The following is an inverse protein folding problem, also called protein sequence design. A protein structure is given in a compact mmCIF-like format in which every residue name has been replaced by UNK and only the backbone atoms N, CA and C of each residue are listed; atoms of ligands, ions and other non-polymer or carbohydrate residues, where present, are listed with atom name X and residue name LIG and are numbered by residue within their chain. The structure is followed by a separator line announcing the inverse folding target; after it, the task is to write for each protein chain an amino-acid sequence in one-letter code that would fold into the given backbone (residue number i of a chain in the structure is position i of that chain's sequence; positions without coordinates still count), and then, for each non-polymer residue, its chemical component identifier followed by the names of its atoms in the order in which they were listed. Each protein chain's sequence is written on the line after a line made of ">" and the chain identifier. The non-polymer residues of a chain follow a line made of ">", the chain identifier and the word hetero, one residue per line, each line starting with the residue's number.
data_IF_081255712770
#
_entry.id   IF_081255712770
#
_cell.length_a   1.000
_cell.length_b   1.000
_cell.length_c   1.000
_cell.angle_alpha   90.00
_cell.angle_beta   90.00
_cell.angle_gamma   90.00
#
_symmetry.space_group_name_H-M   'P 1'
#
loop_
_entity.id
_entity.type
_entity.pdbx_description
1 polymer ?
#
# COMPACT_ATOMS: atom_id res chain seq x y z
N UNK A 1 92.24 -13.42 9.11
CA UNK A 1 91.22 -13.09 7.87
C UNK A 1 89.96 -13.11 8.48
N UNK A 2 88.94 -12.13 8.34
CA UNK A 2 87.50 -13.33 8.67
C UNK A 2 86.90 -12.07 8.65
N UNK A 3 86.16 -13.32 7.41
CA UNK A 3 84.72 -12.87 6.70
C UNK A 3 83.78 -12.62 7.76
N UNK A 4 82.98 -11.31 8.31
CA UNK A 4 81.75 -11.37 8.62
C UNK A 4 80.88 -11.85 7.51
N UNK A 5 79.75 -12.72 7.65
CA UNK A 5 78.32 -12.54 7.10
C UNK A 5 77.32 -12.01 7.75
N UNK A 6 76.78 -11.14 6.88
CA UNK A 6 75.52 -10.17 7.41
C UNK A 6 74.34 -11.34 6.47
N UNK A 7 73.20 -11.26 7.26
CA UNK A 7 72.28 -12.53 7.23
C UNK A 7 71.06 -11.12 7.54
N UNK A 8 70.47 -11.36 6.34
CA UNK A 8 69.36 -10.04 6.11
C UNK A 8 67.91 -10.89 6.80
N UNK A 9 67.00 -10.01 7.69
CA UNK A 9 66.52 -10.76 8.28
C UNK A 9 64.96 -11.16 7.52
N UNK A 10 64.67 -12.48 7.68
CA UNK A 10 63.12 -12.73 6.71
C UNK A 10 62.05 -12.06 7.04
N UNK A 11 61.26 -12.40 5.82
CA UNK A 11 59.88 -11.58 5.86
C UNK A 11 58.75 -12.13 6.42
N UNK A 12 59.08 -12.73 7.45
CA UNK A 12 58.08 -13.89 8.17
C UNK A 12 57.56 -12.87 9.59
N UNK A 13 57.46 -12.07 9.98
CA UNK A 13 56.98 -11.00 11.18
C UNK A 13 56.04 -9.73 10.86
N UNK A 14 55.28 -9.75 9.93
CA UNK A 14 53.99 -9.17 9.91
C UNK A 14 52.94 -9.61 9.43
N UNK A 15 51.82 -10.63 10.13
CA UNK A 15 50.66 -10.93 9.71
C UNK A 15 50.44 -11.28 11.54
N UNK A 16 50.08 -10.34 12.44
CA UNK A 16 49.15 -10.34 13.26
C UNK A 16 48.11 -9.35 13.81
N UNK A 17 47.27 -8.97 13.27
CA UNK A 17 46.84 -7.67 13.47
C UNK A 17 45.22 -7.32 12.72
N UNK A 18 44.79 -8.48 11.88
CA UNK A 18 43.51 -8.34 11.34
C UNK A 18 42.22 -8.22 12.80
N UNK A 19 41.88 -7.16 13.84
CA UNK A 19 40.76 -7.06 14.22
C UNK A 19 39.84 -7.74 13.32
N UNK A 20 39.40 -9.17 13.12
CA UNK A 20 37.77 -9.31 12.66
C UNK A 20 36.89 -8.46 13.39
N UNK A 21 36.33 -7.40 13.12
CA UNK A 21 35.25 -6.81 13.13
C UNK A 21 33.91 -7.78 12.98
N UNK A 22 33.80 -8.56 14.03
CA UNK A 22 32.48 -9.39 14.16
C UNK A 22 31.16 -8.44 13.26
N UNK A 23 30.96 -8.18 12.50
CA UNK A 23 29.53 -7.46 12.51
C UNK A 23 28.66 -8.40 12.70
N UNK A 24 28.24 -8.63 13.65
CA UNK A 24 27.06 -9.43 13.97
C UNK A 24 25.32 -8.46 13.49
N UNK A 25 24.79 -8.86 12.53
CA UNK A 25 23.22 -8.29 12.25
C UNK A 25 22.79 -7.60 13.56
N UNK A 26 23.17 -5.83 13.19
CA UNK A 26 21.99 -5.73 13.97
C UNK A 26 20.85 -5.75 13.89
N UNK A 27 20.20 -6.58 14.77
CA UNK A 27 18.93 -6.98 14.27
C UNK A 27 18.26 -5.11 13.35
N UNK A 28 17.28 -4.90 12.81
CA UNK A 28 16.78 -3.77 13.08
C UNK A 28 16.20 -3.36 14.15
N UNK A 29 16.23 -2.72 14.82
CA UNK A 29 15.36 -1.90 15.85
C UNK A 29 14.59 -1.25 15.45
N UNK A 30 13.32 -1.41 15.88
CA UNK A 30 12.53 -0.32 15.20
C UNK A 30 13.13 1.15 15.58
N UNK A 31 12.70 2.18 15.17
CA UNK A 31 13.06 3.55 15.97
C UNK A 31 11.52 4.22 16.24
N UNK A 32 11.86 3.78 17.76
CA UNK A 32 10.78 4.61 18.28
C UNK A 32 10.37 6.19 18.14
N UNK A 33 9.49 6.89 18.54
CA UNK A 33 9.49 8.59 18.47
C UNK A 33 10.40 9.27 18.61
N UNK A 34 11.10 8.80 19.48
CA UNK A 34 12.24 10.39 20.18
C UNK A 34 13.32 10.16 19.19
N UNK A 35 13.76 8.32 19.01
CA UNK A 35 14.83 8.21 17.57
C UNK A 35 13.99 8.98 16.59
N UNK A 36 13.15 8.94 15.84
CA UNK A 36 12.65 9.61 15.07
C UNK A 36 12.89 11.04 15.40
N UNK A 37 12.04 11.42 15.55
CA UNK A 37 12.55 12.98 16.44
C UNK A 37 13.57 13.45 15.93
N UNK A 38 14.33 12.74 17.03
CA UNK A 38 15.78 12.95 17.00
C UNK A 38 16.41 13.54 15.75
N UNK A 39 15.80 12.23 15.02
CA UNK A 39 16.61 12.35 13.31
C UNK A 39 15.90 13.32 12.24
N UNK A 40 15.27 14.03 12.85
CA UNK A 40 13.84 14.72 12.05
C UNK A 40 13.36 14.18 10.30
N UNK A 41 13.22 12.99 10.65
CA UNK A 41 13.06 12.09 9.31
C UNK A 41 12.16 11.00 9.92
N UNK A 42 10.69 10.87 9.62
CA UNK A 42 10.31 9.55 9.51
C UNK A 42 10.03 8.77 8.10
N UNK A 43 10.49 7.88 8.24
CA UNK A 43 10.72 6.86 6.99
C UNK A 43 8.95 6.43 6.67
N UNK A 44 8.41 6.62 5.54
CA UNK A 44 6.96 6.21 5.42
C UNK A 44 7.06 4.86 3.97
N UNK A 45 6.24 3.94 3.82
CA UNK A 45 6.23 3.24 2.77
C UNK A 45 5.00 2.86 2.72
N UNK A 46 5.13 2.75 1.27
CA UNK A 46 3.98 3.22 0.11
C UNK A 46 3.98 2.29 -1.29
N UNK A 47 2.93 1.35 -1.82
CA UNK A 47 3.16 1.15 -2.53
C UNK A 47 3.09 1.61 -4.22
N UNK A 48 3.98 1.29 -4.90
CA UNK A 48 4.36 1.45 -6.08
C UNK A 48 3.53 2.14 -7.26
N UNK A 49 2.40 1.15 -6.97
CA UNK A 49 1.71 0.97 -8.29
C UNK A 49 -0.06 0.73 -8.57
N UNK A 50 -0.18 1.38 -6.89
CA UNK A 50 -1.41 1.08 -6.52
C UNK A 50 -2.57 2.34 -6.86
N UNK A 51 -2.56 3.10 -8.04
CA UNK A 51 -3.26 3.96 -8.45
C UNK A 51 -4.89 4.48 -7.83
N UNK A 52 -5.44 5.37 -6.79
CA UNK A 52 -4.82 6.42 -6.54
C UNK A 52 -4.12 6.71 -5.11
N UNK A 53 -3.78 5.64 -4.34
CA UNK A 53 -3.18 5.24 -3.05
C UNK A 53 -1.63 5.71 -2.90
N UNK A 54 -0.99 5.43 -3.49
CA UNK A 54 -0.11 5.61 -4.52
C UNK A 54 0.74 4.87 -5.51
N UNK A 55 1.10 6.12 -6.86
CA UNK A 55 1.83 5.12 -7.71
C UNK A 55 3.22 5.92 -7.98
N UNK A 56 4.16 5.72 -8.91
CA UNK A 56 5.06 6.26 -9.71
C UNK A 56 4.65 6.71 -11.10
N UNK A 57 4.59 8.55 -11.22
CA UNK A 57 4.61 8.84 -12.51
C UNK A 57 5.67 8.71 -13.35
N UNK A 58 5.13 9.18 -14.59
CA UNK A 58 5.90 8.54 -15.91
C UNK A 58 7.63 9.49 -15.40
N UNK A 59 7.78 10.84 -14.86
CA UNK A 59 8.66 11.03 -14.63
C UNK A 59 9.79 10.57 -13.12
N UNK A 60 8.94 9.39 -12.69
CA UNK A 60 9.44 8.50 -11.63
C UNK A 60 9.52 9.18 -10.19
N UNK A 61 8.52 10.40 -10.62
CA UNK A 61 7.97 11.06 -9.60
C UNK A 61 6.71 9.88 -8.70
N UNK A 62 7.07 9.75 -7.12
CA UNK A 62 6.02 8.87 -5.83
C UNK A 62 4.95 10.18 -5.82
N UNK A 63 3.80 9.63 -6.22
CA UNK A 63 2.36 10.50 -5.57
C UNK A 63 1.37 9.74 -5.72
N UNK A 64 0.16 10.28 -4.59
CA UNK A 64 -0.96 9.56 -4.33
C UNK A 64 -1.17 10.36 -2.78
N UNK A 65 -2.66 9.83 -2.65
CA UNK A 65 -3.51 9.90 -1.12
C UNK A 65 -2.63 9.37 -0.23
N UNK A 66 -1.69 8.01 -0.30
CA UNK A 66 -0.74 7.90 0.76
C UNK A 66 0.57 8.23 1.10
N UNK A 67 1.02 8.95 -0.11
CA UNK A 67 1.86 9.86 -0.28
C UNK A 67 1.33 11.08 0.49
N UNK A 68 0.42 11.88 0.08
CA UNK A 68 0.56 12.73 0.47
C UNK A 68 -0.10 12.85 2.09
N UNK A 69 -1.07 11.87 2.34
CA UNK A 69 -1.35 11.93 4.03
C UNK A 69 -0.27 11.56 4.82
N UNK A 70 0.97 10.51 3.91
CA UNK A 70 2.36 9.89 4.71
C UNK A 70 3.45 11.85 5.26
N UNK A 71 3.40 12.57 4.22
CA UNK A 71 3.50 13.73 4.64
C UNK A 71 2.83 14.64 5.66
N UNK A 72 1.79 14.85 5.57
CA UNK A 72 1.06 15.37 6.54
C UNK A 72 1.21 14.47 8.12
N UNK A 73 1.50 13.60 8.04
CA UNK A 73 1.72 12.83 9.51
C UNK A 73 2.62 13.39 9.63
N UNK A 74 4.17 13.41 8.98
CA UNK A 74 5.57 13.89 9.42
C UNK A 74 5.63 15.14 9.78
N UNK A 75 4.75 15.94 9.06
CA UNK A 75 4.41 17.13 9.42
C UNK A 75 3.54 17.85 10.72
N UNK A 76 2.74 17.31 10.66
CA UNK A 76 2.68 16.65 12.53
C UNK A 76 3.26 15.93 13.64
N UNK A 77 4.06 14.93 13.30
CA UNK A 77 5.42 14.90 14.04
C UNK A 77 6.36 15.82 14.12
N UNK A 78 6.26 16.97 13.35
CA UNK A 78 7.52 17.93 13.61
C UNK A 78 8.97 17.40 12.90
N UNK A 79 8.67 16.44 11.92
CA UNK A 79 9.93 15.80 10.90
C UNK A 79 9.22 15.78 9.61
N UNK A 80 10.61 15.80 8.75
CA UNK A 80 10.27 15.17 7.18
C UNK A 80 10.01 13.76 6.96
N UNK A 81 9.11 13.51 6.15
CA UNK A 81 9.11 12.12 5.37
C UNK A 81 9.52 11.73 4.78
N UNK A 82 10.42 10.87 4.58
CA UNK A 82 11.32 10.02 3.50
C UNK A 82 10.37 9.25 3.05
N UNK A 83 9.59 9.02 1.81
CA UNK A 83 8.79 8.30 1.25
C UNK A 83 9.84 7.16 0.40
N UNK A 84 9.42 5.77 0.76
CA UNK A 84 9.75 4.56 0.07
C UNK A 84 9.24 3.66 -0.85
N UNK A 85 8.55 3.59 -1.88
CA UNK A 85 7.86 2.84 -2.82
C UNK A 85 8.35 1.63 -2.35
N UNK A 86 7.88 0.95 -2.79
CA UNK A 86 7.93 -0.74 -2.59
C UNK A 86 6.74 -1.55 -3.68
N UNK A 87 7.78 -2.50 -4.19
CA UNK A 87 5.91 -3.88 -4.69
C UNK A 87 5.67 -4.88 -4.13
N UNK A 88 4.22 -4.56 -4.13
CA UNK A 88 3.66 -5.72 -2.88
C UNK A 88 4.07 -7.14 -3.34
N UNK A 89 4.28 -7.56 -2.65
CA UNK A 89 4.67 -9.11 -2.53
C UNK A 89 3.48 -9.90 -2.15
N UNK A 90 3.62 -11.24 -2.01
CA UNK A 90 2.05 -12.24 -2.15
C UNK A 90 1.05 -12.17 -1.51
N UNK A 91 1.66 -11.79 -0.40
CA UNK A 91 0.00 -10.60 0.46
C UNK A 91 0.87 -9.85 1.90
N UNK A 92 -0.17 -9.35 2.27
CA UNK A 92 0.12 -8.05 3.20
C UNK A 92 0.67 -8.63 4.14
N UNK A 93 0.97 -9.36 4.77
CA UNK A 93 2.02 -10.42 5.75
C UNK A 93 3.54 -10.07 5.36
N UNK A 94 3.56 -10.43 4.32
CA UNK A 94 4.94 -10.21 3.98
C UNK A 94 5.51 -8.83 3.35
N UNK A 95 4.65 -8.18 3.12
CA UNK A 95 4.58 -6.86 2.68
C UNK A 95 5.07 -5.99 4.33
N UNK A 96 4.60 -6.36 5.74
CA UNK A 96 4.59 -5.63 6.59
C UNK A 96 5.62 -6.67 7.09
N UNK A 97 6.32 -7.81 7.05
CA UNK A 97 7.73 -8.30 7.25
C UNK A 97 8.58 -7.38 6.08
N UNK A 98 8.48 -7.63 5.57
CA UNK A 98 9.79 -6.62 4.68
C UNK A 98 9.67 -5.13 4.36
N UNK A 99 8.68 -4.37 4.86
CA UNK A 99 8.87 -3.08 5.26
C UNK A 99 8.87 -2.48 6.85
N UNK A 100 8.29 -3.16 7.51
CA UNK A 100 7.94 -2.82 8.65
C UNK A 100 9.11 -3.85 9.98
N UNK A 101 9.25 -5.00 9.92
CA UNK A 101 10.33 -5.50 11.17
C UNK A 101 11.25 -5.96 10.52
N UNK A 102 11.55 -6.84 9.55
CA UNK A 102 12.67 -7.97 9.02
C UNK A 102 13.04 -6.75 8.03
N UNK A 103 12.81 -5.94 7.06
CA UNK A 103 13.23 -5.66 5.93
C UNK A 103 13.35 -7.13 4.74
N UNK A 104 13.36 -6.32 3.44
CA UNK A 104 13.42 -6.88 2.38
C UNK A 104 14.70 -8.17 2.23
N UNK A 105 14.65 -9.24 1.97
CA UNK A 105 15.40 -10.27 1.67
C UNK A 105 16.89 -9.73 0.71
N UNK A 106 16.44 -8.91 -0.04
CA UNK A 106 17.53 -8.56 -1.33
C UNK A 106 18.53 -7.26 -0.98
N UNK A 107 17.93 -7.30 0.46
CA UNK A 107 18.38 -5.68 0.82
C UNK A 107 17.58 -4.52 1.54
N UNK A 108 17.53 -4.08 2.39
CA UNK A 108 16.63 -2.46 2.29
C UNK A 108 16.83 -2.90 3.72
N UNK A 109 16.09 -1.41 4.18
CA UNK A 109 16.16 -0.94 6.03
C UNK A 109 14.75 -0.88 5.60
N UNK A 110 14.15 -1.13 7.11
CA UNK A 110 12.49 -1.13 7.02
C UNK A 110 12.52 0.36 7.58
N UNK A 111 11.08 0.29 6.75
CA UNK A 111 10.39 1.85 7.58
C UNK A 111 9.77 1.82 9.09
N UNK A 112 9.77 3.73 9.43
CA UNK A 112 8.85 3.45 10.57
C UNK A 112 7.26 3.10 10.55
N UNK A 113 7.03 3.58 9.26
CA UNK A 113 4.94 3.60 8.99
C UNK A 113 5.08 2.55 7.50
N UNK A 114 4.16 1.72 7.60
CA UNK A 114 3.43 1.24 6.57
C UNK A 114 2.36 1.88 5.93
N UNK A 115 2.00 2.41 5.09
CA UNK A 115 0.50 3.19 4.27
C UNK A 115 -0.25 1.51 4.01
N UNK A 116 -1.65 2.24 3.31
CA UNK A 116 -2.65 1.06 3.05
C UNK A 116 -2.66 -0.29 3.41
N UNK A 117 -2.62 -0.65 4.99
CA UNK A 117 -2.43 -1.23 5.74
C UNK A 117 -4.24 -1.85 5.82
N UNK A 118 -5.08 -2.78 5.96
CA UNK A 118 -6.08 -3.29 5.98
C UNK A 118 -6.31 -3.33 7.86
N UNK A 119 -6.87 -2.53 8.22
CA UNK A 119 -7.28 -2.33 9.74
C UNK A 119 -8.32 -3.79 10.23
N UNK A 120 -7.84 -4.85 10.07
CA UNK A 120 -8.46 -5.91 10.19
C UNK A 120 -7.82 -7.38 11.60
N UNK A 121 -8.59 -7.46 12.52
CA UNK A 121 -8.49 -8.52 13.59
C UNK A 121 -7.64 -9.72 13.38
N UNK A 122 -8.20 -9.96 12.57
CA UNK A 122 -7.28 -11.57 11.76
C UNK A 122 -6.26 -11.21 11.06
N UNK A 123 -5.67 -10.19 10.27
CA UNK A 123 -4.70 -9.46 9.76
C UNK A 123 -3.48 -9.32 10.62
N UNK A 124 -3.67 -8.58 11.95
CA UNK A 124 -2.98 -8.37 13.02
C UNK A 124 -2.61 -9.06 14.08
N UNK A 125 -3.93 -10.25 14.60
CA UNK A 125 -3.01 -11.44 14.85
C UNK A 125 -2.43 -12.23 14.14
N UNK A 126 -2.23 -12.30 13.07
CA UNK A 126 -1.08 -13.48 12.36
C UNK A 126 0.23 -12.52 11.77
N UNK A 127 -0.21 -11.09 11.93
CA UNK A 127 0.79 -10.37 12.15
C UNK A 127 1.37 -9.73 13.43
N UNK A 128 1.96 -10.10 14.50
CA UNK A 128 1.94 -9.89 15.64
C UNK A 128 4.13 -9.08 15.84
N UNK A 129 4.37 -8.98 15.06
CA UNK A 129 5.23 -8.31 14.89
C UNK A 129 5.08 -6.79 14.25
N UNK A 130 3.55 -6.56 13.72
CA UNK A 130 3.42 -5.11 13.41
C UNK A 130 2.25 -5.06 14.68
N UNK A 131 2.27 -3.80 14.75
CA UNK A 131 0.71 -2.91 15.39
C UNK A 131 0.37 -2.46 14.23
N UNK A 132 -0.84 -2.40 13.84
CA UNK A 132 -2.04 -2.33 12.71
C UNK A 132 -2.47 -1.45 13.54
N UNK A 133 -3.03 0.00 12.65
CA UNK A 133 -4.39 0.67 13.53
C UNK A 133 -4.13 2.28 12.60
N UNK A 134 -5.01 3.25 13.50
CA UNK A 134 -4.91 4.72 12.61
C UNK A 134 -5.92 4.38 11.43
N UNK A 135 -6.44 4.18 11.58
CA UNK A 135 -7.44 4.19 10.62
C UNK A 135 -8.19 5.22 9.69
N UNK A 136 -7.90 5.87 8.86
CA UNK A 136 -8.05 7.12 7.85
C UNK A 136 -8.83 7.09 6.97
N UNK A 137 -9.44 6.03 6.11
CA UNK A 137 -10.25 5.63 4.91
C UNK A 137 -11.13 4.34 5.32
N UNK A 138 -12.56 4.16 4.67
CA UNK A 138 -12.95 3.02 4.65
C UNK A 138 -13.56 2.58 3.36
N UNK A 139 -12.55 1.65 2.74
CA UNK A 139 -12.47 1.20 1.54
C UNK A 139 -13.50 0.37 1.38
N UNK A 140 -14.25 0.32 -0.13
CA UNK A 140 -15.12 -0.64 -0.80
C UNK A 140 -15.27 -1.23 -1.74
N UNK A 141 -15.93 -2.03 -2.46
CA UNK A 141 -16.19 -1.87 -4.05
C UNK A 141 -17.05 -1.60 -4.74
N UNK A 142 -16.68 -0.56 -5.85
CA UNK A 142 -18.12 -0.48 -6.58
C UNK A 142 -18.05 -0.91 -8.02
N UNK A 143 -18.88 -0.91 -8.80
CA UNK A 143 -19.45 -1.43 -9.98
C UNK A 143 -19.22 -0.17 -10.88
N UNK A 144 -18.70 0.25 -11.90
CA UNK A 144 -19.28 0.62 -13.02
C UNK A 144 -19.13 0.51 -14.57
N UNK A 145 -20.10 0.99 -15.14
CA UNK A 145 -20.41 0.54 -16.60
C UNK A 145 -20.68 1.72 -17.75
N UNK A 146 -20.25 1.17 -18.91
CA UNK A 146 -20.01 2.47 -20.32
C UNK A 146 -22.01 2.61 -20.38
N UNK A 147 -22.25 3.76 -20.80
CA UNK A 147 -23.29 4.30 -21.17
C UNK A 147 -24.26 3.70 -22.13
N UNK A 148 -24.62 2.57 -22.46
CA UNK A 148 -24.72 1.02 -23.10
C UNK A 148 -25.29 0.37 -22.48
N UNK A 149 -24.87 0.61 -21.11
CA UNK A 149 -24.98 -1.19 -20.46
C UNK A 149 -25.94 -0.22 -19.18
N UNK A 150 -27.04 -0.90 -18.96
CA UNK A 150 -27.79 -0.59 -17.88
C UNK A 150 -26.83 -1.64 -16.37
N UNK A 151 -26.46 -0.83 -15.68
CA UNK A 151 -25.53 -0.66 -14.18
C UNK A 151 -26.24 -1.27 -13.45
N UNK A 152 -27.73 -1.50 -13.19
CA UNK A 152 -28.77 -2.02 -12.20
C UNK A 152 -29.21 -3.49 -12.42
N UNK A 153 -29.12 -3.87 -13.59
CA UNK A 153 -29.39 -5.22 -13.61
C UNK A 153 -28.80 -6.18 -12.41
N UNK A 154 -28.95 -7.66 -12.26
CA UNK A 154 -28.78 -8.55 -11.61
C UNK A 154 -27.22 -8.67 -12.13
N UNK A 155 -26.22 -8.91 -11.49
CA UNK A 155 -25.04 -9.38 -12.15
C UNK A 155 -24.75 -10.24 -13.28
N UNK A 156 -25.20 -11.44 -12.95
CA UNK A 156 -25.30 -12.51 -14.05
C UNK A 156 -26.00 -12.10 -15.27
N UNK A 157 -27.05 -10.97 -14.97
CA UNK A 157 -27.54 -10.21 -16.82
C UNK A 157 -26.22 -10.30 -17.74
N UNK A 158 -25.20 -9.59 -17.24
CA UNK A 158 -24.13 -9.09 -17.97
C UNK A 158 -23.32 -10.48 -18.45
N UNK A 159 -23.87 -11.21 -18.42
CA UNK A 159 -23.55 -12.80 -19.80
C UNK A 159 -23.17 -11.98 -21.30
N UNK A 160 -22.49 -12.09 -21.65
CA UNK A 160 -22.51 -11.56 -23.02
C UNK A 160 -21.53 -9.88 -23.09
N UNK A 161 -21.06 -9.41 -22.51
CA UNK A 161 -20.74 -8.48 -21.71
C UNK A 161 -19.40 -8.41 -21.60
N UNK A 162 -18.81 -7.34 -21.89
CA UNK A 162 -17.11 -7.11 -21.60
C UNK A 162 -16.69 -7.49 -20.69
N UNK A 163 -16.49 -7.68 -19.61
CA UNK A 163 -16.47 -7.49 -18.02
C UNK A 163 -14.60 -7.20 -17.59
N UNK A 164 -14.25 -6.64 -16.88
CA UNK A 164 -13.23 -5.73 -16.49
C UNK A 164 -12.80 -6.35 -15.26
N UNK A 165 -11.98 -6.81 -14.67
CA UNK A 165 -11.32 -6.72 -13.12
C UNK A 165 -9.95 -6.51 -12.98
N UNK A 166 -9.00 -6.10 -11.98
CA UNK A 166 -7.75 -6.68 -11.79
C UNK A 166 -7.95 -8.01 -11.57
N UNK A 167 -6.67 -8.82 -12.47
CA UNK A 167 -6.07 -10.32 -11.54
C UNK A 167 -5.83 -10.55 -10.67
N UNK A 168 -6.20 -11.23 -9.77
CA UNK A 168 -6.20 -12.41 -8.71
C UNK A 168 -6.92 -11.07 -7.34
N UNK A 169 -7.60 -10.68 -7.88
CA UNK A 169 -8.34 -9.58 -6.85
C UNK A 169 -9.83 -9.99 -6.91
N UNK A 170 -10.65 -9.60 -5.32
CA UNK A 170 -11.70 -9.80 -5.23
C UNK A 170 -13.02 -9.78 -6.59
N UNK A 171 -12.45 -8.86 -7.30
CA UNK A 171 -13.93 -8.12 -8.35
C UNK A 171 -13.22 -9.34 -9.15
N UNK A 172 -12.15 -9.59 -9.10
CA UNK A 172 -12.37 -10.66 -10.15
C UNK A 172 -12.48 -12.02 -10.00
N UNK A 173 -12.55 -12.44 -8.72
CA UNK A 173 -13.06 -13.39 -8.13
C UNK A 173 -14.85 -13.40 -8.32
N UNK A 174 -15.05 -12.60 -8.04
CA UNK A 174 -16.68 -11.89 -8.19
C UNK A 174 -16.82 -12.34 -9.45
N UNK A 175 -16.30 -11.58 -10.51
CA UNK A 175 -16.74 -12.49 -12.09
C UNK A 175 -16.50 -13.85 -12.07
N UNK A 176 -15.30 -14.15 -11.72
CA UNK A 176 -15.25 -15.59 -12.69
C UNK A 176 -15.77 -16.76 -11.74
N UNK A 177 -16.23 -16.50 -10.76
CA UNK A 177 -16.27 -17.62 -9.54
C UNK A 177 -17.58 -17.30 -8.71
N UNK A 178 -18.55 -16.24 -9.39
CA UNK A 178 -20.01 -15.83 -8.50
C UNK A 178 -20.71 -16.57 -9.62
N UNK A 179 -21.58 -16.76 -8.98
CA UNK A 179 -23.32 -16.88 -10.09
C UNK A 179 -22.92 -17.94 -10.73
N UNK A 180 -22.22 -19.16 -9.96
CA UNK A 180 -22.04 -20.31 -10.85
C UNK A 180 -20.69 -20.45 -11.88
N UNK A 181 -20.39 -18.86 -11.96
CA UNK A 181 -19.38 -19.40 -13.05
C UNK A 181 -19.58 -18.46 -14.15
N UNK A 182 -21.03 -18.03 -14.44
CA UNK A 182 -21.79 -18.02 -15.95
C UNK A 182 -20.49 -16.45 -16.69
N UNK A 183 -19.91 -15.99 -15.66
CA UNK A 183 -19.25 -14.68 -16.17
C UNK A 183 -17.86 -14.62 -16.66
N UNK A 184 -17.43 -15.91 -15.81
CA UNK A 184 -15.89 -16.22 -16.30
C UNK A 184 -15.38 -16.14 -17.50
N UNK A 185 -16.21 -17.06 -18.90
CA UNK A 185 -15.74 -16.19 -20.38
C UNK A 185 -15.47 -14.99 -20.94
N UNK A 186 -15.99 -13.92 -20.14
CA UNK A 186 -16.77 -12.92 -20.19
C UNK A 186 -16.08 -11.74 -19.96
N UNK A 187 -14.70 -12.34 -18.89
CA UNK A 187 -13.94 -11.72 -17.84
C UNK A 187 -12.75 -11.25 -18.07
N UNK A 188 -12.31 -10.53 -18.95
CA UNK A 188 -11.18 -10.05 -19.07
C UNK A 188 -10.03 -9.53 -17.59
N UNK A 189 -8.84 -10.58 -17.39
CA UNK A 189 -8.21 -9.72 -16.34
C UNK A 189 -7.01 -8.54 -16.83
N UNK A 190 -6.76 -7.96 -16.35
CA UNK A 190 -6.38 -6.67 -16.22
C UNK A 190 -5.03 -6.85 -15.25
N UNK A 191 -4.37 -5.76 -15.22
CA UNK A 191 -3.01 -5.93 -14.02
C UNK A 191 -3.00 -4.86 -13.14
N UNK A 192 -3.93 -4.22 -13.46
CA UNK A 192 -4.54 -2.92 -12.06
C UNK A 192 -5.84 -2.84 -12.18
N UNK A 193 -6.28 -2.09 -11.28
CA UNK A 193 -7.99 -1.57 -11.37
C UNK A 193 -8.14 -0.10 -11.79
N UNK A 194 -7.02 0.35 -11.88
CA UNK A 194 -7.05 1.62 -12.95
C UNK A 194 -6.95 1.13 -14.22
N UNK A 195 -5.94 0.08 -14.99
CA UNK A 195 -6.53 0.14 -16.24
C UNK A 195 -7.39 -0.55 -16.56
N UNK A 196 -8.21 -1.47 -15.83
CA UNK A 196 -9.51 -1.83 -15.31
C UNK A 196 -11.05 -0.67 -15.45
N UNK A 197 -10.64 -0.06 -15.20
CA UNK A 197 -11.76 1.61 -15.22
C UNK A 197 -11.13 2.36 -16.75
N UNK A 198 -10.01 2.41 -16.75
CA UNK A 198 -9.78 2.93 -18.32
C UNK A 198 -10.43 2.42 -19.20
N UNK A 199 -10.50 1.04 -19.46
CA UNK A 199 -10.87 0.18 -20.55
C UNK A 199 -12.21 0.24 -20.57
N UNK A 200 -13.16 0.84 -19.69
CA UNK A 200 -14.59 1.16 -20.09
C UNK A 200 -14.68 2.48 -20.28
N UNK A 201 -13.95 3.35 -19.72
CA UNK A 201 -13.37 4.91 -20.42
C UNK A 201 -13.28 4.98 -21.66
N UNK A 202 -12.68 3.90 -22.32
CA UNK A 202 -12.05 4.49 -23.53
C UNK A 202 -13.04 3.21 -24.50
N UNK A 203 -14.28 2.69 -23.58
CA UNK A 203 -15.46 1.81 -24.95
C UNK A 203 -14.53 0.30 -24.48
N UNK A 204 -13.57 0.06 -24.37
CA UNK A 204 -12.86 -1.33 -24.65
C UNK A 204 -13.67 -2.72 -23.65
N UNK A 205 -14.27 -2.03 -22.82
CA UNK A 205 -15.35 -2.54 -21.66
C UNK A 205 -16.38 -2.19 -21.24
N UNK A 206 -17.47 -3.16 -20.87
CA UNK A 206 -18.69 -2.23 -20.87
C UNK A 206 -18.73 -2.31 -19.19
N UNK A 207 -18.07 -3.28 -18.42
CA UNK A 207 -18.03 -3.46 -16.81
C UNK A 207 -17.08 -3.54 -16.14
N UNK A 208 -17.02 -2.99 -15.09
CA UNK A 208 -16.16 -3.08 -14.72
C UNK A 208 -16.06 -3.03 -12.90
N UNK A 209 -15.41 -3.83 -11.92
CA UNK A 209 -15.55 -3.96 -10.88
C UNK A 209 -14.28 -3.69 -10.35
N UNK A 210 -13.94 -2.87 -9.13
CA UNK A 210 -12.82 -2.10 -8.93
C UNK A 210 -13.03 -2.03 -7.50
N UNK A 211 -11.82 -1.37 -6.64
CA UNK A 211 -12.07 -0.67 -5.46
C UNK A 211 -12.89 0.68 -5.79
N UNK A 212 -13.54 1.53 -4.44
CA UNK A 212 -14.39 2.57 -4.71
C UNK A 212 -13.39 3.87 -5.50
N UNK A 213 -12.31 4.17 -4.56
CA UNK A 213 -11.00 4.75 -4.60
C UNK A 213 -11.01 4.96 -6.03
N UNK A 214 -10.30 3.42 -6.93
CA UNK A 214 -9.97 3.70 -8.31
C UNK A 214 -11.07 4.12 -9.30
N UNK A 215 -12.01 3.50 -9.06
CA UNK A 215 -13.18 3.89 -9.50
C UNK A 215 -13.42 6.02 -9.48
N UNK A 216 -13.74 6.14 -8.83
CA UNK A 216 -13.89 7.59 -8.06
C UNK A 216 -12.41 8.38 -9.13
N UNK A 217 -11.61 8.50 -8.45
CA UNK A 217 -10.19 8.88 -9.10
C UNK A 217 -10.41 9.12 -10.86
N UNK A 218 -10.36 7.84 -11.37
CA UNK A 218 -10.41 7.68 -12.60
C UNK A 218 -11.87 8.52 -13.32
N UNK A 219 -13.21 8.27 -12.90
CA UNK A 219 -14.17 9.55 -13.39
C UNK A 219 -13.72 10.56 -12.73
N UNK A 220 -13.00 11.42 -11.73
CA UNK A 220 -12.61 12.74 -11.86
C UNK A 220 -12.11 13.26 -12.54
N UNK A 221 -11.27 12.82 -13.34
CA UNK A 221 -10.81 13.14 -14.75
C UNK A 221 -11.64 13.39 -15.84
N UNK A 222 -13.21 12.97 -15.44
CA UNK A 222 -14.27 13.08 -16.68
C UNK A 222 -14.39 12.10 -17.40
N UNK A 223 -15.65 11.53 -17.50
CA UNK A 223 -15.79 10.65 -18.18
C UNK A 223 -17.89 10.53 -17.96
N UNK A 224 -18.31 11.40 -18.31
CA UNK A 224 -19.56 11.49 -18.11
C UNK A 224 -20.48 10.14 -18.96
N UNK A 225 -20.20 9.34 -19.50
CA UNK A 225 -20.96 8.14 -20.74
C UNK A 225 -20.48 6.70 -19.51
N UNK A 226 -19.78 6.80 -18.24
CA UNK A 226 -19.54 5.96 -17.56
C UNK A 226 -20.49 5.78 -16.17
N UNK A 227 -21.05 5.62 -15.84
CA UNK A 227 -22.07 5.00 -14.53
C UNK A 227 -21.62 4.22 -13.93
N UNK A 228 -21.79 4.76 -12.38
CA UNK A 228 -21.59 3.98 -11.29
C UNK A 228 -23.39 3.33 -10.72
N UNK A 229 -23.23 1.98 -10.94
CA UNK A 229 -24.11 1.02 -9.46
C UNK A 229 -24.38 1.96 -8.31
N UNK A 230 -25.48 1.57 -8.41
CA UNK A 230 -26.11 2.23 -7.46
C UNK A 230 -26.42 1.23 -5.85
N UNK A 231 -27.11 0.11 -6.81
CA UNK A 231 -27.51 -0.84 -5.73
C UNK A 231 -26.65 -1.50 -5.18
N UNK A 232 -27.33 -2.88 -4.52
CA UNK A 232 -25.87 -3.73 -3.72
C UNK A 232 -25.68 -4.79 -4.95
N UNK A 233 -24.27 -5.12 -4.64
CA UNK A 233 -23.51 -6.18 -5.34
C UNK A 233 -23.61 -7.44 -4.54
N UNK A 234 -24.74 -8.19 -4.87
CA UNK A 234 -24.93 -9.59 -4.01
C UNK A 234 -23.92 -10.46 -4.13
N UNK A 235 -23.94 -11.44 -3.43
CA UNK A 235 -22.63 -12.27 -3.22
C UNK A 235 -21.45 -11.78 -2.86
N UNK A 236 -21.30 -10.35 -2.94
CA UNK A 236 -19.61 -10.25 -2.64
C UNK A 236 -19.48 -10.02 -1.55
N UNK A 237 -18.02 -10.53 -1.17
CA UNK A 237 -17.63 -11.34 0.03
C UNK A 237 -17.38 -10.19 0.93
N UNK A 238 -17.34 -9.31 0.41
CA UNK A 238 -16.86 -7.89 2.06
C UNK A 238 -17.96 -6.90 1.48
N UNK A 239 -18.47 -5.65 2.67
CA UNK A 239 -18.91 -4.61 2.47
C UNK A 239 -17.66 -3.48 2.38
N UNK A 240 -16.51 -3.78 2.70
CA UNK A 240 -15.79 -2.87 2.69
C UNK A 240 -14.43 -2.93 3.85
N UNK A 241 -13.60 -2.41 3.92
CA UNK A 241 -12.99 -2.60 5.05
C UNK A 241 -11.94 -1.35 5.46
N UNK A 242 -11.23 -1.08 6.63
CA UNK A 242 -11.28 0.11 7.46
C UNK A 242 -9.41 0.22 6.42
N UNK A 243 -9.08 1.33 5.99
CA UNK A 243 -7.38 1.14 5.65
C UNK A 243 -7.03 2.51 6.51
N UNK A 244 -5.95 1.81 6.82
CA UNK A 244 -4.93 2.21 8.08
C UNK A 244 -3.53 2.47 7.78
N UNK A 245 -2.17 1.82 9.30
CA UNK A 245 -1.44 1.80 8.77
C UNK A 245 -0.83 0.68 9.49
N UNK A 246 0.55 0.20 9.89
CA UNK A 246 1.23 -0.30 10.64
C UNK A 246 3.17 0.07 10.55
N UNK A 247 2.70 -0.12 12.22
CA UNK A 247 4.58 -0.16 12.52
C UNK A 247 5.14 -0.83 13.39
N UNK A 248 6.19 -1.29 13.39
CA UNK A 248 6.44 -2.36 14.26
C UNK A 248 6.57 -2.31 15.95
N UNK A 249 6.26 -3.85 16.49
CA UNK A 249 5.38 -4.24 17.38
C UNK A 249 6.38 -3.04 18.92
N UNK A 250 7.63 -2.84 18.55
CA UNK A 250 8.16 -2.41 19.86
C UNK A 250 8.53 -0.82 19.43
N UNK A 251 7.38 -0.21 18.36
CA UNK A 251 7.31 1.12 18.49
C UNK A 251 5.78 1.54 18.92
N UNK A 252 5.57 0.99 20.08
CA UNK A 252 3.84 1.49 20.76
C UNK A 252 3.81 2.99 20.66
N UNK A 253 4.83 3.71 21.28
CA UNK A 253 4.65 4.87 21.04
C UNK A 253 4.53 5.95 19.95
N UNK A 254 5.17 5.15 18.71
CA UNK A 254 4.81 5.55 17.53
C UNK A 254 3.13 5.33 17.29
N UNK A 255 3.00 4.08 17.52
CA UNK A 255 1.30 4.14 17.62
C UNK A 255 0.55 4.59 17.37
N UNK A 256 0.63 4.86 18.92
CA UNK A 256 -0.46 5.83 20.23
C UNK A 256 -0.08 7.17 19.07
N UNK A 257 0.81 7.75 18.91
CA UNK A 257 1.11 8.72 18.81
C UNK A 257 0.31 8.66 17.16
N UNK A 258 0.57 8.13 16.40
CA UNK A 258 -0.24 8.27 14.86
C UNK A 258 -1.52 7.76 15.14
N UNK A 259 -1.55 7.05 16.03
CA UNK A 259 -3.92 6.90 16.13
C UNK A 259 -4.33 8.51 16.23
N UNK A 260 -3.54 8.94 17.24
CA UNK A 260 -4.22 10.75 17.85
C UNK A 260 -3.66 11.52 16.66
N UNK A 261 -2.96 11.40 15.92
CA UNK A 261 -2.33 12.24 14.83
C UNK A 261 -3.40 12.55 13.75
N UNK A 262 -3.40 11.33 13.01
CA UNK A 262 -4.72 10.42 11.79
C UNK A 262 -5.78 11.14 12.02
N UNK A 263 -6.57 10.98 13.97
CA UNK A 263 -7.74 11.26 14.26
C UNK A 263 -8.15 12.64 14.03
N UNK A 264 -6.80 13.43 14.32
CA UNK A 264 -6.52 15.23 14.55
C UNK A 264 -6.47 15.34 12.89
N UNK A 265 -6.14 14.95 12.18
CA UNK A 265 -5.98 15.12 10.72
C UNK A 265 -7.55 14.89 9.42
N UNK A 266 -8.50 14.08 10.36
CA UNK A 266 -9.47 13.38 9.93
C UNK A 266 -10.64 14.73 10.49
N UNK A 267 -10.14 15.04 11.88
CA UNK A 267 -11.48 16.23 12.38
C UNK A 267 -10.92 17.81 11.76
N UNK A 268 -9.70 17.85 11.30
CA UNK A 268 -9.39 19.12 10.70
C UNK A 268 -9.68 19.46 9.33
N UNK A 269 -10.35 18.28 8.74
CA UNK A 269 -10.58 18.14 7.02
C UNK A 269 -9.41 17.63 6.37
N UNK A 270 -8.15 17.79 7.24
CA UNK A 270 -6.45 17.42 6.25
C UNK A 270 -7.15 16.21 5.30
N UNK A 271 -7.62 15.13 5.67
CA UNK A 271 -8.29 14.07 5.43
C UNK A 271 -8.97 14.03 3.99
N UNK A 272 -10.08 14.81 4.36
CA UNK A 272 -10.84 15.00 3.47
C UNK A 272 -10.10 15.49 2.30
N UNK A 273 -9.18 16.83 2.25
CA UNK A 273 -9.02 17.52 1.46
C UNK A 273 -8.01 16.84 0.75
N UNK A 274 -7.60 16.01 1.01
CA UNK A 274 -6.39 15.15 0.21
C UNK A 274 -7.18 14.04 -0.41
N UNK A 275 -8.42 13.36 0.14
CA UNK A 275 -8.68 12.31 -0.75
C UNK A 275 -9.33 13.47 -2.46
N UNK A 276 -10.21 14.72 -1.71
CA UNK A 276 -10.81 15.60 -2.58
C UNK A 276 -9.79 16.17 -3.77
N UNK A 277 -8.24 16.40 -3.35
CA UNK A 277 -7.85 16.41 -4.67
C UNK A 277 -7.43 15.40 -5.59
N UNK A 278 -7.44 14.11 -5.09
CA UNK A 278 -7.33 13.05 -5.91
C UNK A 278 -8.80 12.24 -6.74
N UNK A 279 -9.62 13.04 -6.31
CA UNK A 279 -11.07 12.99 -6.57
C UNK A 279 -12.26 12.02 -5.73
N UNK A 280 -11.31 11.30 -4.99
CA UNK A 280 -11.88 10.59 -3.80
C UNK A 280 -12.99 11.30 -3.19
N UNK A 281 -14.21 10.68 -2.87
CA UNK A 281 -14.98 10.97 -1.77
C UNK A 281 -14.54 10.51 -0.56
N UNK A 282 -14.25 11.28 0.77
CA UNK A 282 -14.51 10.75 2.22
C UNK A 282 -15.35 10.14 2.68
N UNK A 283 -14.61 8.73 3.05
CA UNK A 283 -15.71 7.96 3.86
C UNK A 283 -14.80 7.58 5.18
N UNK A 284 -15.65 7.77 6.26
CA UNK A 284 -15.10 7.30 7.47
C UNK A 284 -14.85 6.45 8.11
N UNK A 285 -13.78 5.59 8.40
CA UNK A 285 -13.88 4.39 8.95
C UNK A 285 -14.87 4.03 9.83
N UNK A 286 -15.08 2.64 10.20
CA UNK A 286 -16.18 2.25 11.08
C UNK A 286 -15.42 2.81 12.30
N UNK A 287 -16.12 3.29 13.25
CA UNK A 287 -15.40 3.24 14.92
C UNK A 287 -15.11 1.91 15.05
N UNK A 288 -13.96 1.49 15.40
CA UNK A 288 -13.69 0.20 16.63
C UNK A 288 -13.57 0.34 17.64
#
# INVERSE_FOLDING_TARGET
>A
MSGASSRAPTRRAIIAGALAATFAPVGAMARGLDTITAAGVVRVAVYRDFEPWSWKGADGTVMGIDVDLGRAIAKALGVRAEIVDFLADEDVGDDLRNMVWRGSLVGGQTCDIMMHVPVDRQLARANDRAVIGAPYYREGFLMACGVETDCEVAPAAFKGKRLVAELDSVPDFYFSGSFGGVLRTDTRHLMSGAAAVDAVKTGEADVVLATRAQIEHALAAGAPWVKTRKGPLPALPSAGWDVGLAVKDDSRDLADRLDRVVASLRADGTVAAILARHGVSDRAPLAT
#
